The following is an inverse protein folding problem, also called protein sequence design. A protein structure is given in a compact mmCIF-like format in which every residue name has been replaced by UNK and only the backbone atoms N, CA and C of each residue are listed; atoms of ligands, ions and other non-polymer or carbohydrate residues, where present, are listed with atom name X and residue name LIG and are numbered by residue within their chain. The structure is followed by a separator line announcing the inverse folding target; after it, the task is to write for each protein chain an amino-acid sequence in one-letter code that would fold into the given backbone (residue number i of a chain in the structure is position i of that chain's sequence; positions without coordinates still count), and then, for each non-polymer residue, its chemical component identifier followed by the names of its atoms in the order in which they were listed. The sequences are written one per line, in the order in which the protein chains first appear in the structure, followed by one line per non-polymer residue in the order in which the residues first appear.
data_IF_835922149243
#
_entry.id   IF_835922149243
#
_cell.length_a   1.000
_cell.length_b   1.000
_cell.length_c   1.000
_cell.angle_alpha   90.00
_cell.angle_beta   90.00
_cell.angle_gamma   90.00
#
_symmetry.space_group_name_H-M   'P 1'
#
loop_
_entity.id
_entity.type
_entity.pdbx_description
1 polymer ?
#
# COMPACT_ATOMS: atom_id res chain seq x y z
N UNK A 1 27.51 -16.73 -29.27
CA UNK A 1 27.86 -15.50 -29.58
C UNK A 1 29.24 -15.09 -30.68
N UNK A 2 28.91 -13.91 -31.48
CA UNK A 2 30.05 -13.59 -31.96
C UNK A 2 31.26 -13.11 -31.51
N UNK A 3 32.51 -12.57 -31.48
CA UNK A 3 33.70 -12.55 -31.58
C UNK A 3 33.46 -10.99 -30.41
N UNK A 4 32.42 -10.09 -30.41
CA UNK A 4 32.38 -8.93 -30.16
C UNK A 4 31.37 -8.97 -28.50
N UNK A 5 30.84 -10.33 -28.17
CA UNK A 5 30.16 -10.49 -27.28
C UNK A 5 28.75 -10.73 -27.15
N UNK A 6 28.24 -9.85 -28.42
CA UNK A 6 26.55 -9.53 -28.98
C UNK A 6 26.02 -10.93 -29.24
N UNK A 7 24.67 -10.97 -29.16
CA UNK A 7 23.94 -12.11 -29.83
C UNK A 7 23.55 -11.64 -31.52
N UNK A 8 23.72 -12.64 -31.91
CA UNK A 8 23.36 -12.17 -33.65
C UNK A 8 21.85 -12.29 -33.68
N UNK A 9 21.50 -11.14 -34.39
CA UNK A 9 20.41 -10.82 -35.01
C UNK A 9 19.33 -12.35 -34.66
N UNK A 10 19.24 -13.17 -35.58
CA UNK A 10 18.73 -14.56 -35.58
C UNK A 10 18.61 -15.18 -34.28
N UNK A 11 19.25 -15.08 -33.48
CA UNK A 11 19.25 -15.80 -32.09
C UNK A 11 18.63 -15.15 -30.90
N UNK A 12 18.02 -13.68 -30.76
CA UNK A 12 17.50 -12.75 -30.64
C UNK A 12 16.17 -13.20 -29.69
N UNK A 13 15.51 -13.47 -28.21
CA UNK A 13 14.29 -13.99 -27.76
C UNK A 13 13.71 -15.10 -28.21
N UNK A 14 14.61 -15.93 -28.72
CA UNK A 14 14.10 -17.47 -29.21
C UNK A 14 13.90 -18.60 -27.81
N UNK A 15 14.17 -18.32 -26.43
CA UNK A 15 13.85 -18.68 -25.50
C UNK A 15 12.29 -18.82 -25.10
N UNK A 16 12.17 -20.16 -25.47
CA UNK A 16 10.75 -20.75 -25.14
C UNK A 16 9.85 -20.51 -23.99
N UNK A 17 10.42 -20.55 -22.80
CA UNK A 17 10.00 -20.58 -21.43
C UNK A 17 9.59 -18.91 -21.25
N UNK A 18 10.32 -17.81 -21.91
CA UNK A 18 9.79 -16.54 -22.32
C UNK A 18 8.48 -16.18 -22.72
N UNK A 19 8.25 -16.95 -23.89
CA UNK A 19 7.21 -16.47 -25.02
C UNK A 19 5.84 -17.31 -24.28
N UNK A 20 6.33 -18.43 -23.47
CA UNK A 20 4.60 -19.03 -22.62
C UNK A 20 4.80 -18.24 -21.53
N UNK A 21 5.56 -17.75 -20.98
CA UNK A 21 5.73 -16.67 -19.66
C UNK A 21 4.46 -15.59 -20.25
N UNK A 22 4.96 -14.96 -21.43
CA UNK A 22 4.07 -13.51 -21.71
C UNK A 22 2.88 -14.14 -22.44
N UNK A 23 2.45 -15.22 -23.49
CA UNK A 23 1.15 -15.64 -24.21
C UNK A 23 -0.18 -16.26 -22.80
N UNK A 24 0.83 -17.57 -22.39
CA UNK A 24 -0.26 -18.48 -21.41
C UNK A 24 -0.19 -17.81 -20.00
N UNK A 25 1.05 -16.82 -19.86
CA UNK A 25 1.00 -16.19 -17.63
C UNK A 25 0.60 -14.99 -17.71
N UNK A 26 1.00 -13.84 -19.12
CA UNK A 26 0.54 -13.09 -18.92
C UNK A 26 -1.10 -12.48 -19.75
N UNK A 27 -0.97 -12.62 -21.76
CA UNK A 27 -1.94 -12.61 -21.93
C UNK A 27 -3.45 -13.45 -21.47
N UNK A 28 -3.16 -14.91 -21.70
CA UNK A 28 -4.55 -15.34 -20.89
C UNK A 28 -5.06 -14.86 -19.71
N UNK A 29 -3.84 -14.60 -18.30
CA UNK A 29 -4.42 -13.99 -17.51
C UNK A 29 -5.49 -12.49 -17.49
N UNK A 30 -4.96 -11.73 -18.53
CA UNK A 30 -5.59 -10.57 -18.62
C UNK A 30 -6.94 -10.71 -19.52
N UNK A 31 -7.30 -11.97 -20.59
CA UNK A 31 -8.10 -12.60 -21.36
C UNK A 31 -9.20 -13.02 -20.03
N UNK A 32 -8.88 -13.79 -19.04
CA UNK A 32 -9.43 -14.43 -17.83
C UNK A 32 -9.94 -13.34 -16.58
N UNK A 33 -9.34 -12.03 -16.99
CA UNK A 33 -9.28 -10.89 -16.25
C UNK A 33 -10.76 -10.03 -16.49
N UNK A 34 -10.72 -9.98 -17.98
CA UNK A 34 -11.63 -9.59 -18.61
C UNK A 34 -12.82 -9.95 -18.65
N UNK A 35 -12.92 -11.71 -18.66
CA UNK A 35 -14.19 -11.98 -18.27
C UNK A 35 -14.93 -11.97 -16.97
N UNK A 36 -13.63 -10.81 -15.73
CA UNK A 36 -13.76 -11.21 -14.22
C UNK A 36 -13.97 -12.53 -13.91
N UNK A 37 -13.04 -13.77 -14.44
CA UNK A 37 -13.36 -14.90 -13.89
C UNK A 37 -12.56 -14.85 -12.33
N UNK A 38 -13.21 -15.80 -11.24
CA UNK A 38 -12.84 -15.89 -9.90
C UNK A 38 -11.46 -16.84 -10.15
N UNK A 39 -10.00 -15.48 -9.69
CA UNK A 39 -8.98 -16.51 -9.37
C UNK A 39 -8.65 -16.84 -10.89
N UNK A 40 -8.42 -15.25 -11.88
CA UNK A 40 -7.85 -15.31 -12.88
C UNK A 40 -6.42 -15.59 -13.16
N UNK A 41 -5.31 -14.73 -11.90
CA UNK A 41 -4.19 -14.62 -11.83
C UNK A 41 -3.78 -16.06 -11.35
N UNK A 42 -4.61 -17.00 -10.53
CA UNK A 42 -4.12 -18.45 -10.01
C UNK A 42 -4.03 -19.06 -11.47
N UNK A 43 -5.12 -19.09 -11.72
CA UNK A 43 -5.13 -20.40 -13.49
C UNK A 43 -4.08 -19.75 -14.75
N UNK A 44 -3.41 -18.55 -14.74
CA UNK A 44 -2.49 -18.49 -15.10
C UNK A 44 -1.15 -18.87 -14.92
N UNK A 45 -1.22 -18.89 -13.62
CA UNK A 45 0.04 -19.00 -12.88
C UNK A 45 0.32 -20.88 -13.39
N UNK A 46 -1.07 -21.56 -12.75
CA UNK A 46 -0.96 -22.84 -12.75
C UNK A 46 -1.24 -23.28 -14.15
N UNK A 47 -1.61 -22.80 -15.33
CA UNK A 47 -1.74 -22.75 -16.41
C UNK A 47 0.27 -23.31 -17.40
N UNK A 48 0.68 -22.14 -16.55
CA UNK A 48 2.34 -21.92 -17.00
C UNK A 48 2.86 -22.97 -16.30
N UNK A 49 2.79 -23.02 -15.20
CA UNK A 49 3.42 -24.28 -14.02
C UNK A 49 3.20 -25.62 -14.53
N UNK A 50 1.67 -25.95 -14.86
CA UNK A 50 1.78 -27.25 -15.92
C UNK A 50 2.04 -27.92 -16.72
N UNK A 51 2.68 -26.61 -17.61
CA UNK A 51 3.25 -26.87 -19.09
C UNK A 51 4.57 -26.66 -19.02
N UNK A 52 5.31 -26.72 -17.92
CA UNK A 52 6.38 -26.52 -17.26
C UNK A 52 6.90 -27.88 -16.51
N UNK A 53 5.90 -28.57 -16.12
CA UNK A 53 6.26 -29.68 -15.47
C UNK A 53 7.33 -30.62 -16.19
N UNK A 54 6.28 -31.23 -17.24
CA UNK A 54 6.83 -32.28 -18.12
C UNK A 54 8.12 -32.72 -18.46
N UNK A 55 9.19 -33.38 -18.03
CA UNK A 55 10.70 -33.12 -18.21
C UNK A 55 11.04 -33.15 -19.71
N UNK A 56 10.27 -33.98 -20.46
CA UNK A 56 10.65 -34.26 -21.97
C UNK A 56 10.77 -32.74 -22.84
N UNK A 57 10.25 -31.87 -22.29
CA UNK A 57 9.80 -30.73 -23.04
C UNK A 57 10.71 -29.42 -22.64
N UNK A 58 11.47 -28.45 -23.73
CA UNK A 58 12.80 -27.77 -23.80
C UNK A 58 11.82 -26.94 -22.63
N UNK A 59 10.62 -26.47 -22.30
CA UNK A 59 10.47 -25.31 -21.08
C UNK A 59 9.95 -25.86 -20.07
N UNK A 60 11.02 -27.59 -19.65
CA UNK A 60 11.14 -27.62 -18.40
C UNK A 60 11.31 -26.67 -17.12
N UNK A 61 10.99 -27.01 -15.97
CA UNK A 61 11.73 -26.24 -14.58
C UNK A 61 12.35 -27.64 -14.10
N UNK A 62 12.09 -28.69 -14.52
CA UNK A 62 13.36 -30.13 -14.10
C UNK A 62 14.17 -30.31 -14.98
N UNK A 63 15.05 -29.43 -15.81
CA UNK A 63 15.87 -30.41 -16.67
C UNK A 63 16.22 -31.70 -15.92
N UNK A 64 17.48 -32.36 -17.13
CA UNK A 64 18.12 -33.35 -16.87
C UNK A 64 19.33 -33.36 -15.73
N UNK A 65 19.30 -32.14 -15.13
CA UNK A 65 20.78 -31.85 -14.40
C UNK A 65 20.44 -32.82 -13.06
N UNK A 66 21.82 -32.02 -12.49
CA UNK A 66 22.04 -32.57 -10.69
C UNK A 66 20.67 -31.50 -9.76
N UNK A 67 20.48 -30.44 -10.25
CA UNK A 67 19.66 -29.52 -10.36
C UNK A 67 17.96 -30.09 -10.46
N UNK A 68 17.39 -29.52 -10.93
CA UNK A 68 16.42 -30.63 -12.09
C UNK A 68 15.89 -31.78 -10.90
N UNK A 69 16.88 -32.64 -10.88
CA UNK A 69 16.55 -33.99 -10.36
C UNK A 69 16.00 -33.59 -8.93
N UNK A 70 16.95 -32.82 -8.20
CA UNK A 70 17.01 -32.14 -6.80
C UNK A 70 15.77 -32.09 -6.33
N UNK A 71 15.07 -30.68 -7.24
CA UNK A 71 14.10 -29.59 -7.39
C UNK A 71 12.66 -31.53 -7.58
N UNK A 72 13.23 -31.74 -8.01
CA UNK A 72 11.85 -33.04 -8.68
C UNK A 72 11.70 -34.33 -7.86
N UNK A 73 12.96 -34.12 -6.68
CA UNK A 73 13.04 -35.21 -5.72
C UNK A 73 12.68 -34.18 -4.29
N UNK A 74 12.59 -32.91 -4.64
CA UNK A 74 11.67 -32.22 -3.68
C UNK A 74 10.44 -31.91 -3.82
N UNK A 75 9.52 -32.23 -5.31
CA UNK A 75 8.41 -31.78 -5.56
C UNK A 75 7.49 -32.95 -5.18
N UNK A 76 8.74 -34.21 -5.84
CA UNK A 76 7.50 -35.58 -5.21
C UNK A 76 7.81 -35.81 -3.42
N UNK A 77 8.19 -34.61 -3.10
CA UNK A 77 7.58 -34.66 -1.28
C UNK A 77 6.23 -34.00 -1.34
N UNK A 78 5.48 -34.48 -1.95
CA UNK A 78 4.01 -33.30 -1.77
C UNK A 78 3.99 -32.78 -0.74
N UNK A 79 3.72 -33.25 0.56
CA UNK A 79 4.26 -32.38 2.34
C UNK A 79 6.16 -32.62 2.40
N UNK A 80 5.95 -31.80 3.32
CA UNK A 80 7.61 -31.90 4.25
C UNK A 80 7.61 -31.21 5.37
N UNK A 81 7.59 -31.36 6.48
CA UNK A 81 8.55 -30.16 7.68
C UNK A 81 9.55 -30.33 7.47
N UNK A 82 10.19 -28.76 7.56
CA UNK A 82 11.52 -28.61 7.75
C UNK A 82 11.54 -27.85 9.21
N UNK A 83 12.02 -28.29 10.25
CA UNK A 83 12.58 -27.76 11.51
C UNK A 83 13.53 -26.87 11.06
N UNK A 84 13.57 -25.82 11.68
CA UNK A 84 13.66 -24.79 11.71
C UNK A 84 15.71 -24.96 12.68
N UNK A 85 16.52 -24.69 11.62
CA UNK A 85 17.56 -25.25 12.70
C UNK A 85 19.18 -24.20 12.73
N UNK A 86 18.69 -23.87 11.09
CA UNK A 86 19.82 -22.61 11.64
C UNK A 86 19.16 -21.00 11.67
N UNK A 87 17.96 -20.85 11.37
CA UNK A 87 17.72 -19.44 11.65
C UNK A 87 17.15 -18.47 12.19
N UNK A 88 16.49 -19.40 13.47
CA UNK A 88 16.15 -18.70 14.52
C UNK A 88 16.77 -18.04 15.96
N UNK A 89 16.91 -17.15 15.83
CA UNK A 89 17.62 -15.99 16.33
C UNK A 89 18.89 -16.26 16.60
N UNK A 90 19.48 -16.69 15.03
CA UNK A 90 21.34 -16.24 14.74
C UNK A 90 20.87 -14.76 13.99
N UNK A 91 21.19 -14.41 15.31
CA UNK A 91 21.80 -12.51 14.90
C UNK A 91 23.28 -12.01 14.82
N UNK A 92 23.63 -12.11 14.02
CA UNK A 92 25.46 -11.40 13.69
C UNK A 92 25.58 -10.23 14.19
N UNK A 93 25.67 -10.09 15.06
CA UNK A 93 26.66 -8.91 15.19
C UNK A 93 27.87 -7.89 15.14
N UNK A 94 28.23 -9.45 14.50
CA UNK A 94 29.73 -8.53 14.27
C UNK A 94 30.12 -7.27 13.13
N UNK A 95 29.75 -6.43 13.73
CA UNK A 95 29.75 -5.08 13.07
C UNK A 95 31.33 -4.56 12.99
N UNK A 96 32.36 -5.13 13.23
CA UNK A 96 33.70 -5.09 13.11
C UNK A 96 34.42 -4.24 11.42
N UNK A 97 33.75 -4.70 10.78
CA UNK A 97 34.43 -4.57 9.49
C UNK A 97 33.92 -3.98 8.79
N UNK A 98 32.52 -3.29 9.11
CA UNK A 98 31.42 -3.00 7.96
C UNK A 98 30.53 -1.69 8.86
N UNK A 99 31.01 -1.04 10.02
CA UNK A 99 30.28 -0.47 10.75
C UNK A 99 29.18 0.86 9.94
N UNK A 100 30.12 1.40 8.88
CA UNK A 100 29.57 2.71 7.95
C UNK A 100 28.32 2.35 7.20
N UNK A 101 28.75 0.70 6.51
CA UNK A 101 27.73 0.18 6.07
C UNK A 101 26.09 -0.15 5.97
N UNK A 102 26.90 -0.70 7.54
CA UNK A 102 25.55 -1.44 8.59
C UNK A 102 24.57 -0.22 9.46
N UNK A 103 25.50 0.82 9.83
CA UNK A 103 24.73 2.27 9.91
C UNK A 103 23.44 2.86 8.78
N UNK A 104 24.75 3.12 7.47
CA UNK A 104 23.70 3.60 6.56
C UNK A 104 22.78 2.41 5.87
N UNK A 105 22.72 1.31 6.28
CA UNK A 105 21.35 0.12 5.48
C UNK A 105 20.44 -0.01 6.89
N UNK A 106 21.09 0.43 8.32
CA UNK A 106 20.15 0.57 9.30
C UNK A 106 18.99 1.90 9.07
N UNK A 107 19.89 2.82 9.27
CA UNK A 107 18.88 3.98 8.89
C UNK A 107 18.26 4.34 7.73
N UNK A 108 19.01 3.40 6.56
CA UNK A 108 17.98 3.52 5.04
C UNK A 108 16.57 2.52 5.33
N UNK A 109 16.38 1.51 5.55
CA UNK A 109 15.79 0.51 5.83
C UNK A 109 14.84 1.13 6.90
N UNK A 110 15.30 1.71 8.34
CA UNK A 110 14.43 1.97 9.33
C UNK A 110 13.09 3.54 8.64
N UNK A 111 13.90 4.56 8.00
CA UNK A 111 12.89 5.46 7.71
C UNK A 111 12.24 4.99 6.37
N UNK A 112 12.51 3.84 5.67
CA UNK A 112 11.66 3.11 4.40
C UNK A 112 10.61 1.98 5.01
N UNK A 113 10.48 1.52 6.14
CA UNK A 113 9.89 0.48 7.29
C UNK A 113 9.08 1.35 7.48
N UNK A 114 9.08 2.74 8.17
CA UNK A 114 8.19 3.92 8.91
C UNK A 114 7.22 4.44 7.63
N UNK A 115 7.55 4.80 6.73
CA UNK A 115 7.52 5.42 5.17
C UNK A 115 6.40 4.47 4.74
N UNK A 116 6.75 3.16 4.94
CA UNK A 116 5.54 1.94 3.82
C UNK A 116 4.79 1.76 4.99
N UNK A 117 5.46 1.25 6.28
CA UNK A 117 4.15 0.82 7.51
C UNK A 117 2.65 2.21 7.37
N UNK A 118 3.85 3.58 7.32
CA UNK A 118 2.60 4.62 7.77
C UNK A 118 1.85 4.82 6.50
N UNK A 119 1.95 4.61 5.25
CA UNK A 119 1.49 4.69 3.48
C UNK A 119 0.75 3.81 3.73
N UNK A 120 0.74 2.71 4.07
CA UNK A 120 0.11 1.16 3.59
C UNK A 120 -0.73 1.01 4.54
N UNK A 121 -0.84 1.45 6.18
CA UNK A 121 -1.70 1.24 6.87
C UNK A 121 -2.89 2.31 6.69
N UNK A 122 -2.15 3.60 6.56
CA UNK A 122 -3.30 4.97 5.93
C UNK A 122 -4.07 4.24 5.22
N UNK A 123 -3.53 4.09 3.95
CA UNK A 123 -4.53 3.67 2.37
C UNK A 123 -5.19 2.02 2.93
N UNK A 124 -4.88 1.19 4.02
CA UNK A 124 -5.64 0.14 4.29
C UNK A 124 -7.33 1.32 4.83
N UNK A 125 -6.60 2.24 5.84
CA UNK A 125 -8.11 2.87 6.96
C UNK A 125 -8.58 3.73 5.60
N UNK A 126 -8.02 4.19 4.52
CA UNK A 126 -8.69 4.94 3.35
C UNK A 126 -9.77 4.12 2.48
N UNK A 127 -9.32 2.65 2.44
CA UNK A 127 -9.82 1.36 1.44
C UNK A 127 -11.40 0.98 2.47
N UNK A 128 -10.74 0.95 3.82
CA UNK A 128 -12.00 0.61 4.61
C UNK A 128 -13.08 1.57 5.31
N UNK A 129 -12.84 3.32 4.99
CA UNK A 129 -13.48 4.33 5.46
C UNK A 129 -13.38 4.20 6.87
N UNK A 130 -12.54 4.62 7.44
CA UNK A 130 -12.18 4.25 8.72
C UNK A 130 -11.36 5.67 9.24
N UNK A 131 -11.18 6.32 8.47
CA UNK A 131 -10.66 7.47 8.37
C UNK A 131 -11.50 8.73 9.26
N UNK A 132 -10.80 9.24 10.19
CA UNK A 132 -11.60 10.40 11.04
C UNK A 132 -11.43 11.63 10.40
N UNK A 133 -12.39 12.17 9.68
CA UNK A 133 -12.45 13.69 8.89
C UNK A 133 -11.95 14.96 9.91
N UNK A 134 -12.47 14.74 11.09
CA UNK A 134 -11.51 15.67 12.34
C UNK A 134 -10.19 15.63 12.24
N UNK A 135 -9.63 14.30 12.97
CA UNK A 135 -8.13 14.26 13.16
C UNK A 135 -7.26 13.82 12.31
N UNK A 136 -8.13 13.47 10.87
CA UNK A 136 -6.77 12.87 9.27
C UNK A 136 -6.21 11.38 10.12
N UNK A 137 -6.67 10.91 11.26
CA UNK A 137 -6.08 9.55 11.77
C UNK A 137 -7.45 8.26 11.87
N UNK A 138 -6.75 7.47 12.28
CA UNK A 138 -8.19 6.17 12.30
C UNK A 138 -7.92 5.80 13.74
N UNK A 139 -9.15 5.08 14.28
CA UNK A 139 -9.58 4.47 16.18
C UNK A 139 -8.29 3.56 15.85
N UNK A 140 -7.43 3.99 17.34
CA UNK A 140 -6.46 2.84 17.50
C UNK A 140 -5.24 3.01 16.73
N UNK A 141 -4.83 4.31 16.22
CA UNK A 141 -3.59 3.57 15.27
C UNK A 141 -2.07 3.36 15.95
N UNK A 142 -2.22 4.29 16.74
CA UNK A 142 -1.15 3.52 18.05
C UNK A 142 -0.82 2.40 17.99
N UNK A 143 -2.15 1.91 17.99
CA UNK A 143 -2.08 0.42 18.38
C UNK A 143 -1.66 -0.39 17.46
N UNK A 144 -2.26 -0.32 16.34
CA UNK A 144 -1.61 -0.73 14.88
C UNK A 144 0.02 -0.88 14.52
N UNK A 145 0.28 0.60 14.59
CA UNK A 145 1.78 0.68 14.66
C UNK A 145 2.55 0.00 15.76
N UNK A 146 2.02 0.02 16.76
CA UNK A 146 2.75 -0.68 17.81
C UNK A 146 3.09 -2.65 17.36
N UNK A 147 1.27 -3.11 17.04
CA UNK A 147 1.50 -4.19 16.38
C UNK A 147 2.42 -4.79 15.09
N UNK A 148 2.25 -3.76 14.02
CA UNK A 148 3.26 -3.80 12.94
C UNK A 148 4.63 -3.94 13.15
N UNK A 149 5.18 -3.42 14.47
CA UNK A 149 6.67 -3.25 15.07
C UNK A 149 7.09 -4.47 15.71
N UNK A 150 5.95 -4.80 16.39
CA UNK A 150 6.07 -6.20 17.24
C UNK A 150 6.44 -7.08 16.43
N UNK A 151 5.37 -7.26 15.01
CA UNK A 151 5.83 -8.08 13.74
C UNK A 151 7.15 -8.59 13.50
N UNK A 152 7.75 -7.07 12.57
CA UNK A 152 8.34 -7.03 12.32
C UNK A 152 9.81 -7.26 12.87
N UNK A 153 9.54 -7.14 14.72
CA UNK A 153 10.55 -7.39 15.46
C UNK A 153 10.97 -9.14 15.69
N UNK A 154 9.34 -9.71 15.25
CA UNK A 154 9.23 -11.41 15.76
C UNK A 154 10.04 -11.53 14.31
N UNK A 155 9.39 -11.18 12.97
CA UNK A 155 9.93 -11.66 11.73
C UNK A 155 11.70 -11.42 11.82
N UNK A 156 12.09 -10.57 12.27
CA UNK A 156 13.81 -10.56 12.48
C UNK A 156 14.32 -11.81 13.14
N UNK A 157 13.44 -12.24 13.97
CA UNK A 157 14.02 -13.48 14.80
C UNK A 157 13.93 -14.84 13.87
N UNK A 158 13.03 -14.58 13.45
CA UNK A 158 13.23 -15.53 12.41
C UNK A 158 14.04 -15.71 11.44
N UNK A 159 14.35 -14.45 10.97
CA UNK A 159 15.56 -14.81 9.74
C UNK A 159 14.17 -14.22 8.90
N UNK A 160 13.48 -13.48 8.58
CA UNK A 160 12.03 -12.74 7.62
C UNK A 160 12.52 -11.45 7.35
N UNK A 161 12.57 -11.27 5.99
CA UNK A 161 12.10 -9.51 5.61
C UNK A 161 10.72 -8.99 6.62
N UNK A 162 11.37 -7.56 6.81
CA UNK A 162 9.87 -7.21 7.36
C UNK A 162 9.02 -7.37 7.17
N UNK A 163 7.87 -7.46 7.80
CA UNK A 163 6.66 -7.63 7.34
C UNK A 163 5.63 -6.35 7.67
N UNK A 164 4.65 -6.17 6.92
CA UNK A 164 3.87 -4.57 6.86
C UNK A 164 2.37 -4.89 6.13
N UNK A 165 1.55 -4.01 6.37
CA UNK A 165 0.24 -4.19 5.86
C UNK A 165 0.37 -4.27 4.15
N UNK A 166 0.25 -5.44 3.48
CA UNK A 166 0.05 -5.61 1.80
C UNK A 166 -1.37 -4.52 1.39
N UNK A 167 -0.74 -3.44 0.74
CA UNK A 167 -1.53 -2.75 -0.39
C UNK A 167 -2.38 -3.29 -1.18
N UNK A 168 -2.06 -5.02 -1.38
CA UNK A 168 -3.33 -6.06 -2.36
C UNK A 168 -4.41 -5.99 -1.53
N UNK A 169 -4.54 -6.14 0.13
CA UNK A 169 -5.51 -6.25 0.74
C UNK A 169 -6.39 -4.97 0.57
N UNK A 170 -6.13 -3.82 0.10
CA UNK A 170 -7.06 -3.22 -0.36
C UNK A 170 -8.54 -3.56 -0.90
N UNK A 171 -7.56 -4.28 -2.10
CA UNK A 171 -9.02 -4.95 -3.08
C UNK A 171 -10.01 -6.32 -2.44
N UNK A 172 -9.30 -7.23 -0.96
CA UNK A 172 -10.08 -7.51 -0.03
C UNK A 172 -10.69 -6.88 0.65
N UNK A 173 -10.62 -5.54 1.34
CA UNK A 173 -11.31 -4.70 2.14
C UNK A 173 -12.32 -4.08 1.30
N UNK A 174 -12.50 -4.03 0.08
CA UNK A 174 -13.17 -3.04 -0.85
C UNK A 174 -14.40 -4.32 -1.51
N UNK A 175 -14.27 -5.45 -1.43
CA UNK A 175 -15.16 -7.23 -1.59
C UNK A 175 -15.79 -7.16 -0.42
N UNK A 176 -15.83 -6.60 0.81
CA UNK A 176 -16.19 -6.53 2.23
C UNK A 176 -15.37 -7.35 3.25
N UNK A 177 -14.49 -7.58 2.92
CA UNK A 177 -13.12 -8.05 3.78
C UNK A 177 -12.93 -7.19 4.79
N UNK A 178 -13.43 -6.21 5.59
CA UNK A 178 -13.54 -5.56 6.47
C UNK A 178 -12.87 -5.51 7.73
N UNK A 179 -13.34 -7.18 8.27
CA UNK A 179 -12.67 -7.32 9.51
C UNK A 179 -11.95 -8.19 10.02
N UNK A 180 -11.13 -8.05 10.93
CA UNK A 180 -9.91 -8.35 11.23
C UNK A 180 -9.95 -10.10 11.34
N UNK A 181 -11.51 -10.87 10.78
CA UNK A 181 -11.18 -12.70 10.74
C UNK A 181 -10.91 -12.83 9.54
N UNK A 182 -10.89 -12.19 8.66
CA UNK A 182 -10.60 -12.18 7.36
C UNK A 182 -9.20 -12.28 6.89
N UNK A 183 -8.32 -11.44 7.75
CA UNK A 183 -6.72 -11.40 8.26
C UNK A 183 -6.11 -12.87 8.81
N UNK A 184 -7.14 -12.90 9.92
CA UNK A 184 -6.69 -14.32 10.69
C UNK A 184 -6.93 -15.53 9.50
N UNK A 185 -8.01 -15.37 8.82
CA UNK A 185 -8.30 -16.73 8.35
C UNK A 185 -7.38 -16.58 7.33
N UNK A 186 -6.86 -15.88 6.33
CA UNK A 186 -5.96 -15.74 5.51
C UNK A 186 -4.29 -16.01 6.01
N UNK A 187 -3.86 -15.72 7.20
CA UNK A 187 -2.48 -16.22 7.99
C UNK A 187 -2.49 -17.71 8.15
N UNK A 188 -4.08 -18.38 8.85
CA UNK A 188 -4.25 -19.59 9.18
C UNK A 188 -3.93 -20.46 7.31
N UNK A 189 -4.56 -19.75 6.50
CA UNK A 189 -3.88 -20.48 5.27
C UNK A 189 -2.78 -20.29 4.76
N UNK A 190 -1.82 -19.34 4.90
CA UNK A 190 -0.46 -19.44 4.79
C UNK A 190 0.47 -20.20 5.66
N UNK A 191 -0.37 -20.40 7.13
CA UNK A 191 0.48 -21.07 8.02
C UNK A 191 0.35 -22.31 7.46
N UNK A 192 -1.09 -22.81 6.76
CA UNK A 192 -1.28 -24.39 6.38
C UNK A 192 -0.18 -24.23 4.85
N UNK A 193 0.06 -23.33 4.47
CA UNK A 193 0.65 -23.59 2.88
C UNK A 193 2.22 -23.73 3.14
N UNK A 194 2.84 -23.46 4.00
CA UNK A 194 4.72 -23.71 5.17
C UNK A 194 4.24 -25.13 4.21
N UNK A 195 3.41 -26.46 4.34
CA UNK A 195 3.81 -27.74 5.00
C UNK A 195 3.26 -28.14 3.02
N UNK A 196 2.77 -27.36 2.39
CA UNK A 196 3.02 -27.67 0.73
C UNK A 196 4.09 -26.62 0.09
N UNK A 197 5.03 -26.15 1.13
CA UNK A 197 6.15 -25.11 0.37
C UNK A 197 6.49 -26.22 -1.26
N UNK A 198 6.71 -27.59 -1.17
CA UNK A 198 7.19 -28.48 -1.99
C UNK A 198 6.17 -27.88 -3.59
N UNK A 199 5.09 -27.72 -3.46
CA UNK A 199 4.11 -27.79 -4.43
C UNK A 199 4.97 -26.14 -5.10
N UNK A 200 4.19 -24.75 -3.84
CA UNK A 200 4.50 -23.67 -4.53
C UNK A 200 6.02 -23.49 -4.74
N UNK A 201 7.26 -24.24 -4.47
CA UNK A 201 8.62 -24.32 -4.81
C UNK A 201 8.85 -24.99 -6.41
N UNK A 202 8.07 -25.39 -6.64
CA UNK A 202 7.71 -26.42 -8.20
C UNK A 202 7.60 -25.38 -9.45
N UNK A 203 6.97 -23.72 -8.84
CA UNK A 203 6.10 -23.02 -9.85
C UNK A 203 7.48 -22.23 -10.33
N UNK A 204 7.66 -21.97 -11.67
CA UNK A 204 8.46 -21.67 -12.29
C UNK A 204 8.54 -19.86 -12.21
N UNK A 205 9.93 -19.37 -12.14
CA UNK A 205 9.84 -17.93 -12.13
C UNK A 205 9.53 -17.23 -13.61
N UNK A 206 8.92 -17.90 -14.43
CA UNK A 206 7.91 -17.34 -15.47
C UNK A 206 7.31 -17.48 -15.63
N UNK A 207 6.26 -17.90 -14.53
CA UNK A 207 4.92 -18.12 -14.61
C UNK A 207 4.71 -16.55 -13.88
N UNK A 208 5.09 -16.58 -12.58
CA UNK A 208 5.33 -15.83 -11.87
C UNK A 208 5.25 -14.27 -12.24
N UNK A 209 7.02 -14.35 -12.97
CA UNK A 209 6.75 -12.92 -13.45
C UNK A 209 5.80 -12.06 -14.55
N UNK A 210 5.54 -12.88 -15.09
CA UNK A 210 4.20 -11.85 -15.82
C UNK A 210 3.07 -11.44 -15.24
N UNK A 211 2.77 -12.41 -14.11
CA UNK A 211 1.97 -12.04 -13.18
C UNK A 211 2.45 -10.84 -12.02
N UNK A 212 3.28 -10.89 -11.80
CA UNK A 212 4.05 -9.57 -11.18
C UNK A 212 3.72 -8.17 -11.79
N UNK A 213 3.78 -8.30 -13.39
CA UNK A 213 3.68 -7.12 -14.13
C UNK A 213 1.98 -6.57 -14.03
N UNK A 214 1.04 -7.37 -14.40
CA UNK A 214 -0.12 -7.24 -13.97
C UNK A 214 -0.64 -7.31 -12.70
N UNK A 215 -0.09 -6.82 -11.64
CA UNK A 215 -0.56 -6.67 -10.27
C UNK A 215 -0.26 -5.84 -10.08
N UNK A 216 1.19 -5.01 -10.42
CA UNK A 216 1.93 -3.74 -10.60
C UNK A 216 1.07 -2.60 -11.49
N UNK A 217 0.06 -3.32 -12.49
CA UNK A 217 -0.54 -2.64 -13.20
C UNK A 217 -1.76 -2.35 -12.73
N UNK A 218 -2.32 -2.98 -11.52
CA UNK A 218 -3.81 -2.85 -10.98
C UNK A 218 -3.71 -2.10 -10.27
N UNK A 219 -1.95 -2.04 -8.95
CA UNK A 219 -1.60 -0.91 -8.03
C UNK A 219 -1.79 0.66 -8.74
N UNK A 220 -0.96 0.65 -10.40
CA UNK A 220 -1.06 1.78 -10.54
C UNK A 220 -2.22 2.70 -10.38
N UNK A 221 -3.50 2.05 -10.62
CA UNK A 221 -4.82 2.48 -10.26
C UNK A 221 -5.21 3.66 -9.01
N UNK A 222 -4.00 3.24 -7.98
CA UNK A 222 -3.76 4.44 -6.95
C UNK A 222 -3.03 5.81 -7.33
N UNK A 223 -2.44 5.62 -8.71
CA UNK A 223 -2.01 7.00 -8.54
C UNK A 223 -3.21 7.85 -9.08
N UNK A 224 -4.41 7.54 -9.69
CA UNK A 224 -5.48 8.12 -9.67
C UNK A 224 -6.25 9.55 -8.50
N UNK A 225 -5.90 8.74 -7.94
CA UNK A 225 -6.49 8.84 -6.43
C UNK A 225 -5.50 10.32 -5.79
N UNK A 226 -4.30 10.51 -5.83
CA UNK A 226 -3.36 11.69 -5.62
C UNK A 226 -3.87 13.06 -6.61
N UNK A 227 -4.08 13.64 -5.70
CA UNK A 227 -4.44 15.02 -5.49
C UNK A 227 -3.46 15.76 -7.30
N UNK A 228 -4.27 15.73 -8.07
CA UNK A 228 -3.46 16.07 -9.55
C UNK A 228 -3.64 17.64 -9.71
N UNK A 229 -4.57 18.06 -9.19
CA UNK A 229 -5.24 19.47 -9.06
C UNK A 229 -4.29 20.48 -8.61
N UNK A 230 -3.38 20.73 -7.81
CA UNK A 230 -2.56 21.47 -6.97
C UNK A 230 -1.18 20.44 -6.98
N UNK A 231 -0.10 21.56 -8.10
CA UNK A 231 1.17 21.44 -8.50
C UNK A 231 2.07 21.04 -7.21
N UNK A 232 1.29 21.55 -5.88
CA UNK A 232 2.51 21.11 -4.98
C UNK A 232 2.33 19.98 -4.73
N UNK A 233 1.46 19.51 -4.64
CA UNK A 233 1.23 17.86 -4.51
C UNK A 233 1.58 16.98 -5.88
N UNK A 234 1.22 17.58 -6.97
CA UNK A 234 1.46 16.70 -8.13
C UNK A 234 2.48 16.75 -8.42
N UNK A 235 3.54 17.45 -8.28
CA UNK A 235 4.73 17.45 -8.68
C UNK A 235 6.12 16.71 -8.11
N UNK A 236 5.92 16.60 -7.04
CA UNK A 236 6.59 15.85 -5.47
C UNK A 236 6.03 14.05 -5.89
N UNK A 237 5.07 13.86 -6.40
CA UNK A 237 3.81 12.96 -6.49
C UNK A 237 5.00 12.49 -7.81
N UNK A 238 5.13 13.09 -8.48
CA UNK A 238 5.52 12.36 -10.15
C UNK A 238 7.31 12.54 -9.65
N UNK A 239 7.49 13.25 -8.77
CA UNK A 239 9.06 13.21 -9.00
C UNK A 239 9.19 11.28 -8.50
N UNK A 240 8.71 11.41 -6.77
CA UNK A 240 8.49 9.92 -6.51
C UNK A 240 8.56 8.63 -7.17
N UNK A 241 7.48 8.79 -7.93
CA UNK A 241 7.23 7.64 -9.07
C UNK A 241 8.02 7.57 -10.34
N UNK A 242 8.68 8.50 -10.45
CA UNK A 242 9.54 8.73 -11.51
C UNK A 242 10.84 8.11 -11.17
N UNK A 243 11.72 8.84 -10.00
CA UNK A 243 12.71 8.89 -9.94
C UNK A 243 13.36 7.02 -9.33
N UNK A 244 12.28 6.62 -8.45
CA UNK A 244 12.26 5.01 -7.67
C UNK A 244 12.54 4.03 -9.34
N UNK A 245 12.21 3.87 -10.25
CA UNK A 245 12.89 3.01 -11.23
C UNK A 245 14.17 3.65 -11.86
N UNK A 246 14.56 5.01 -11.75
CA UNK A 246 15.77 5.79 -12.19
C UNK A 246 16.70 5.17 -11.43
N UNK A 247 16.58 4.91 -10.00
CA UNK A 247 17.84 5.14 -9.52
C UNK A 247 17.58 3.21 -8.99
N UNK A 248 16.81 2.85 -9.03
CA UNK A 248 16.55 1.35 -8.63
C UNK A 248 16.45 1.43 -7.48
N UNK A 249 15.94 2.27 -6.38
CA UNK A 249 15.95 2.50 -5.55
C UNK A 249 14.72 3.19 -4.64
N UNK A 250 14.12 2.52 -3.86
CA UNK A 250 12.75 3.06 -2.99
C UNK A 250 12.84 4.37 -2.38
N UNK A 251 14.18 3.62 -1.80
CA UNK A 251 14.56 4.79 -1.09
C UNK A 251 15.10 6.24 -1.43
N UNK A 252 16.14 6.24 -2.28
CA UNK A 252 16.02 7.67 -3.23
C UNK A 252 14.53 8.32 -3.80
N UNK A 253 13.93 7.95 -3.78
CA UNK A 253 12.55 8.11 -4.72
C UNK A 253 11.59 8.75 -3.60
N UNK A 254 11.88 8.06 -2.50
CA UNK A 254 10.89 8.45 -1.39
C UNK A 254 11.40 9.95 -0.52
N UNK A 255 13.06 9.94 -0.97
CA UNK A 255 13.91 11.28 -0.13
C UNK A 255 13.52 12.51 -0.93
N UNK A 256 13.54 11.91 -2.45
CA UNK A 256 13.10 13.08 -3.07
C UNK A 256 11.79 13.69 -3.17
N UNK A 257 11.00 13.07 -3.56
CA UNK A 257 9.34 13.25 -3.20
C UNK A 257 9.01 13.83 -2.04
N UNK A 258 9.74 13.43 -1.00
CA UNK A 258 9.49 14.44 0.75
C UNK A 258 10.23 15.38 0.54
N UNK A 259 11.50 16.03 0.05
CA UNK A 259 12.24 16.71 0.13
C UNK A 259 11.55 17.77 -1.12
N UNK A 260 11.05 17.40 -2.20
CA UNK A 260 10.31 18.45 -3.13
C UNK A 260 8.70 19.02 -2.32
N UNK A 261 7.82 17.82 -2.14
CA UNK A 261 7.19 18.86 -1.22
C UNK A 261 7.37 19.68 -0.22
N UNK A 262 8.00 19.52 0.83
CA UNK A 262 8.65 20.21 1.81
C UNK A 262 8.95 21.45 1.43
N UNK A 263 9.80 21.51 0.40
CA UNK A 263 10.26 22.93 -0.75
C UNK A 263 9.57 23.72 -1.24
N UNK A 264 8.44 23.21 -2.08
CA UNK A 264 7.65 23.96 -2.38
C UNK A 264 6.69 24.45 -1.57
N UNK A 265 6.18 23.35 -0.60
CA UNK A 265 4.84 24.03 0.61
C UNK A 265 5.65 24.87 1.39
N UNK A 266 6.57 25.03 2.03
CA UNK A 266 7.44 25.64 2.82
C UNK A 266 7.77 27.47 2.01
N UNK A 267 8.07 26.69 0.56
CA UNK A 267 8.22 28.33 0.00
C UNK A 267 7.05 29.07 -0.02
N UNK A 268 6.17 28.51 -0.46
CA UNK A 268 5.01 29.26 -0.64
C UNK A 268 4.36 29.26 1.13
N UNK A 269 4.55 29.09 1.73
CA UNK A 269 3.93 29.31 2.87
C UNK A 269 4.57 30.47 3.04
N UNK A 270 6.15 30.24 3.22
CA UNK A 270 7.20 31.76 3.60
C UNK A 270 6.64 33.02 2.39
N UNK A 271 6.23 33.13 1.59
CA UNK A 271 5.75 33.84 0.51
C UNK A 271 4.39 34.52 1.07
N UNK A 272 3.50 33.45 1.27
CA UNK A 272 2.62 34.07 1.76
C UNK A 272 2.38 34.50 3.05
N UNK A 273 2.93 34.20 3.83
CA UNK A 273 3.97 34.66 5.13
C UNK A 273 4.44 36.31 5.61
N UNK A 274 5.45 36.18 4.89
CA UNK A 274 6.58 37.71 3.64
C UNK A 274 5.21 38.45 3.75
N UNK A 275 4.40 38.31 2.90
CA UNK A 275 3.26 39.25 1.81
C UNK A 275 2.33 39.34 2.60
N UNK A 276 1.62 38.89 3.42
CA UNK A 276 0.59 38.80 4.59
C UNK A 276 -0.96 38.41 3.89
N UNK A 277 -0.33 37.41 3.18
CA UNK A 277 -1.43 36.97 2.31
C UNK A 277 -2.10 37.51 1.02
N UNK A 278 -1.30 38.67 0.02
CA UNK A 278 -1.28 39.20 -0.90
C UNK A 278 -1.17 38.56 -1.82
N UNK A 279 0.13 37.66 -1.87
CA UNK A 279 0.17 36.43 -2.71
C UNK A 279 0.01 34.94 -2.43
N UNK A 280 -1.06 34.67 -3.09
CA UNK A 280 -1.33 33.03 -2.94
C UNK A 280 -1.52 32.21 -3.68
N UNK A 281 -0.95 30.84 -3.94
CA UNK A 281 -1.37 29.94 -5.24
C UNK A 281 -2.71 30.17 -5.53
N UNK A 282 -2.65 30.19 -6.78
CA UNK A 282 -4.70 29.92 -7.26
C UNK A 282 -5.39 29.24 -7.03
N UNK A 283 -4.77 27.65 -6.76
CA UNK A 283 -5.46 26.80 -6.56
C UNK A 283 -5.04 26.46 -5.27
N UNK A 284 -4.53 27.28 -4.19
CA UNK A 284 -4.28 26.08 -2.72
C UNK A 284 -5.15 25.64 -1.96
N UNK A 285 -6.63 26.49 -2.50
CA UNK A 285 -7.85 25.87 -1.85
C UNK A 285 -8.38 24.13 -1.91
N UNK A 286 -7.40 23.54 -2.93
CA UNK A 286 -7.11 22.12 -3.41
C UNK A 286 -6.42 21.66 -3.09
N UNK A 287 -5.42 22.24 -2.19
CA UNK A 287 -4.21 21.48 -1.56
C UNK A 287 -4.60 20.15 -0.42
N UNK A 288 -4.22 19.14 -0.31
CA UNK A 288 -4.57 18.20 1.02
C UNK A 288 -4.41 18.86 1.83
N UNK A 289 -5.50 18.74 3.05
CA UNK A 289 -5.50 19.35 4.02
C UNK A 289 -4.62 18.55 5.09
N UNK A 290 -3.19 19.43 5.50
CA UNK A 290 -2.66 18.60 6.51
C UNK A 290 -2.71 19.72 7.38
N UNK A 291 -2.47 19.05 8.87
CA UNK A 291 -2.23 20.37 9.98
C UNK A 291 -1.65 19.43 10.98
N UNK A 292 -0.67 20.48 11.45
CA UNK A 292 0.74 20.50 12.23
C UNK A 292 0.25 20.32 13.63
N UNK A 293 -1.17 20.36 14.27
CA UNK A 293 -2.12 20.75 15.26
C UNK A 293 -3.12 19.44 15.51
N UNK A 294 -2.15 18.45 15.77
CA UNK A 294 -2.86 16.99 16.12
C UNK A 294 -3.76 17.22 17.13
N UNK A 295 -4.86 17.77 16.92
CA UNK A 295 -6.27 17.24 18.07
C UNK A 295 -6.11 16.53 19.45
N UNK A 296 -5.35 16.73 20.36
CA UNK A 296 -4.90 16.02 21.76
C UNK A 296 -3.66 16.19 21.45
N UNK A 297 -2.33 16.70 20.42
CA UNK A 297 -1.58 17.36 21.03
C UNK A 297 -0.42 15.54 20.88
N UNK A 298 0.80 15.57 20.62
CA UNK A 298 2.04 14.82 20.15
C UNK A 298 2.38 13.52 21.50
N UNK A 299 1.92 13.71 22.05
CA UNK A 299 2.30 12.69 23.34
C UNK A 299 0.61 12.25 23.64
N UNK A 300 0.39 10.59 23.35
CA UNK A 300 -0.80 9.78 23.41
C UNK A 300 -1.66 10.05 24.70
N UNK A 301 -2.52 9.59 24.45
CA UNK A 301 -3.66 10.17 26.10
C UNK A 301 -3.68 9.74 27.16
N UNK A 302 -3.15 8.21 26.89
CA UNK A 302 -2.39 7.35 27.91
C UNK A 302 -1.34 7.96 28.69
N UNK A 303 -0.56 8.58 27.96
CA UNK A 303 0.73 8.57 28.70
C UNK A 303 1.07 10.11 29.41
N UNK A 304 -0.09 10.79 28.57
CA UNK A 304 -0.26 12.19 29.20
C UNK A 304 -1.40 11.79 30.35
N UNK A 305 -2.55 10.88 30.54
CA UNK A 305 -2.76 10.51 31.91
C UNK A 305 -1.78 10.09 33.27
N UNK A 306 -0.54 9.06 32.50
CA UNK A 306 -0.11 8.58 33.03
C UNK A 306 1.20 9.56 33.95
N UNK A 307 1.27 10.53 33.13
CA UNK A 307 2.55 11.40 33.55
C UNK A 307 1.84 13.29 34.24
N UNK A 308 0.05 12.78 34.21
CA UNK A 308 -0.29 13.14 35.22
C UNK A 308 -1.12 13.22 36.55
N UNK A 309 -0.48 11.17 36.54
CA UNK A 309 -1.14 10.30 37.72
C UNK A 309 -2.48 9.86 37.81
N UNK A 310 -3.19 9.87 36.98
CA UNK A 310 -4.26 9.08 36.87
C UNK A 310 -4.33 7.87 36.56
N UNK A 311 -4.89 7.20 37.31
CA UNK A 311 -4.92 5.69 37.59
C UNK A 311 -6.04 4.80 36.55
N UNK A 312 -6.58 5.84 35.61
CA UNK A 312 -7.49 5.43 34.63
C UNK A 312 -6.65 5.93 32.92
N UNK A 313 -5.78 5.92 33.15
CA UNK A 313 -4.95 6.09 31.80
C UNK A 313 -4.77 5.12 30.66
N UNK A 314 -5.72 3.64 31.16
CA UNK A 314 -5.84 2.76 29.94
C UNK A 314 -7.02 2.85 29.31
N UNK A 315 -8.12 3.73 29.72
CA UNK A 315 -9.73 3.34 29.16
C UNK A 315 -9.23 4.56 27.79
N UNK A 316 -9.75 4.21 26.49
CA UNK A 316 -10.08 5.11 25.53
C UNK A 316 -10.62 6.10 25.83
N UNK A 317 -10.69 7.22 25.07
CA UNK A 317 -11.31 8.64 24.85
C UNK A 317 -12.88 8.52 24.70
N UNK A 318 -14.00 8.34 25.45
CA UNK A 318 -14.74 9.20 24.86
C UNK A 318 -15.34 10.34 23.95
N UNK A 319 -15.46 10.35 22.96
CA UNK A 319 -15.20 11.76 21.84
C UNK A 319 -16.68 12.24 22.42
N UNK A 320 -16.67 13.05 23.50
CA UNK A 320 -17.67 13.80 24.35
C UNK A 320 -16.69 14.75 24.95
N UNK A 321 -17.54 16.04 24.51
CA UNK A 321 -17.57 17.03 26.00
C UNK A 321 -16.48 18.33 26.03
N UNK A 322 -17.00 20.02 26.44
CA UNK A 322 -15.99 20.38 26.46
C UNK A 322 -15.97 20.83 27.39
N UNK A 323 -14.18 21.59 27.85
CA UNK A 323 -13.75 22.21 29.11
C UNK A 323 -14.69 22.90 29.67
N UNK A 324 -15.28 22.37 30.87
CA UNK A 324 -16.46 23.22 31.99
C UNK A 324 -16.02 22.86 33.20
N UNK A 325 -15.94 24.24 34.05
CA UNK A 325 -15.42 24.00 35.79
C UNK A 325 -16.95 23.73 36.61
N UNK A 326 -16.87 23.03 37.58
CA UNK A 326 -18.28 23.16 38.85
C UNK A 326 -19.00 21.89 39.10
N UNK A 327 -18.86 21.53 39.98
CA UNK A 327 -19.66 20.81 40.53
C UNK A 327 -20.80 20.81 41.23
N UNK A 328 -22.07 20.47 40.90
CA UNK A 328 -23.29 20.60 41.75
C UNK A 328 -24.11 19.34 41.22
N UNK A 329 -24.76 19.30 41.85
CA UNK A 329 -25.91 17.75 42.00
C UNK A 329 -27.04 17.88 42.39
N UNK A 330 -28.09 17.31 41.25
CA UNK A 330 -29.45 17.64 41.55
C UNK A 330 -30.31 16.60 40.48
N UNK A 331 -31.32 15.71 41.82
CA UNK A 331 -31.76 14.41 41.92
C UNK A 331 -33.08 14.16 40.13
N UNK A 332 -33.66 12.73 39.82
CA UNK A 332 -34.59 12.67 39.33
C UNK A 332 -35.88 13.64 39.52
N UNK A 333 -36.60 13.74 38.29
CA UNK A 333 -37.91 13.60 37.88
C UNK A 333 -38.10 13.94 36.44
N UNK A 334 -39.42 12.64 35.66
CA UNK A 334 -40.15 13.71 35.25
C UNK A 334 -39.87 12.88 33.70
N UNK A 335 -41.34 12.28 32.59
CA UNK A 335 -41.53 12.17 31.52
C UNK A 335 -42.04 12.68 30.83
N UNK A 336 -41.45 12.95 29.49
CA UNK A 336 -42.47 13.31 28.48
C UNK A 336 -41.77 12.82 27.08
N UNK A 337 -43.02 12.87 26.54
CA UNK A 337 -42.32 12.72 24.67
C UNK A 337 -43.44 13.33 23.78
N UNK A 338 -43.54 13.50 22.52
CA UNK A 338 -42.38 13.22 21.82
C UNK A 338 -41.91 15.04 21.16
N UNK A 339 -42.10 15.43 20.04
CA UNK A 339 -42.74 15.02 18.65
C UNK A 339 -41.53 14.64 17.26
N UNK A 340 -42.21 13.77 16.61
CA UNK A 340 -41.34 14.30 15.57
C UNK A 340 -42.41 15.37 14.55
N UNK A 341 -41.01 15.28 13.42
CA UNK A 341 -40.96 16.45 12.15
C UNK A 341 -40.49 15.99 11.02
N UNK A 342 -41.47 15.88 9.97
CA UNK A 342 -40.61 15.32 8.81
C UNK A 342 -39.75 16.60 8.02
N UNK A 343 -38.77 15.49 6.76
CA UNK A 343 -37.62 16.78 6.30
C UNK A 343 -36.52 15.90 5.85
N UNK A 344 -36.65 14.43 5.48
CA UNK A 344 -35.92 13.94 4.23
C UNK A 344 -35.50 14.25 3.29
N UNK A 345 -34.49 14.75 2.38
CA UNK A 345 -34.33 15.01 1.05
C UNK A 345 -33.22 14.28 0.73
N UNK A 346 -33.62 13.16 -0.44
CA UNK A 346 -32.34 12.69 -0.62
C UNK A 346 -31.20 12.85 -1.73
N UNK A 347 -30.27 12.20 -1.02
CA UNK A 347 -29.05 13.00 -2.01
C UNK A 347 -28.81 11.84 -3.38
N UNK A 348 -29.65 12.84 -4.27
CA UNK A 348 -29.55 12.19 -5.75
C UNK A 348 -29.41 13.11 -6.60
N UNK A 349 -29.24 14.72 -6.34
CA UNK A 349 -29.14 15.21 -7.19
C UNK A 349 -27.96 16.61 -6.92
N UNK A 350 -26.87 16.01 -7.25
CA UNK A 350 -25.51 17.03 -6.87
C UNK A 350 -24.54 17.18 -8.13
N UNK A 351 -24.93 16.00 -9.76
CA UNK A 351 -24.06 15.69 -10.64
C UNK A 351 -24.93 15.70 -11.62
N UNK A 352 -25.45 16.84 -12.15
CA UNK A 352 -25.18 17.41 -13.57
C UNK A 352 -24.20 18.26 -13.77
N UNK A 353 -23.63 18.18 -15.01
CA UNK A 353 -22.77 19.55 -15.47
C UNK A 353 -23.41 20.59 -16.08
N UNK A 354 -23.02 21.72 -15.59
CA UNK A 354 -24.13 22.70 -16.20
C UNK A 354 -23.54 22.99 -17.62
N UNK A 355 -23.93 23.60 -18.29
CA UNK A 355 -23.56 23.63 -19.79
C UNK A 355 -23.66 24.95 -20.33
N UNK A 356 -22.80 25.89 -19.84
CA UNK A 356 -22.91 27.39 -20.49
C UNK A 356 -23.55 27.17 -21.78
N UNK A 357 -24.32 28.03 -21.94
CA UNK A 357 -24.70 27.75 -23.71
C UNK A 357 -24.10 29.50 -24.17
N UNK A 358 -23.64 29.48 -25.66
CA UNK A 358 -22.78 30.71 -25.55
C UNK A 358 -24.13 31.51 -25.90
N UNK A 359 -23.86 33.02 -25.28
CA UNK A 359 -24.85 34.32 -26.23
C UNK A 359 -24.57 34.71 -27.00
N UNK A 360 -25.05 34.23 -28.05
CA UNK A 360 -24.83 35.42 -29.73
C UNK A 360 -25.45 36.06 -29.58
N UNK A 361 -24.73 37.16 -29.58
CA UNK A 361 -25.26 38.76 -29.59
C UNK A 361 -24.40 39.42 -30.76
N UNK A 362 -24.98 39.19 -31.93
CA UNK A 362 -24.63 40.25 -33.06
C UNK A 362 -25.91 40.93 -33.91
N UNK A 363 -26.47 41.93 -33.90
CA UNK A 363 -26.99 42.66 -34.79
C UNK A 363 -26.37 43.40 -35.47
N UNK A 364 -27.02 43.61 -36.80
CA UNK A 364 -27.05 44.70 -37.67
C UNK A 364 -26.93 44.22 -39.04
N UNK A 365 -28.01 45.17 -39.92
CA UNK A 365 -28.20 44.55 -41.40
C UNK A 365 -29.31 44.06 -41.80
N UNK A 366 -30.45 45.17 -42.11
CA UNK A 366 -31.22 45.47 -43.39
C UNK A 366 -31.24 44.75 -44.21
N UNK A 367 -32.65 45.13 -45.01
CA UNK A 367 -33.26 45.12 -46.22
C UNK A 367 -32.22 44.26 -47.29
N UNK A 368 -33.09 43.32 -47.98
CA UNK A 368 -34.61 43.81 -49.25
C UNK A 368 -35.20 42.55 -49.35
#
# INVERSE_FOLDING_TARGET
MTDEGVCPASEKMRNPSMWIGIFCGGVFTVFLMMYRVKGAIIAGILLVSIISWPRDTPVTYFPYNETGNSSFDFFKKVVTFHPIQHTLNVQDWNISGSSGQFGLAFITFLYVDILDTTGTLYSMARFAGLIQEKTGDFEGSAVAYLVDAFGVSIGSLFGTPPVTAFIESGAGISEGGKTGLTAVTTGICFFISIFFAPIFASIPPWATGCTLIIVGSLMTKAAADINWRYIGDAVPAFLTIAIMPFTYSIAYGLIAGVISYMLLNTVVWLIEKATGGKIRPVDKDLSEPWTYKVPGGVLPPWLKRAAKGKKDFWRPEEDGGESGTGAESVTESGIETPPTLEGEVPMHKLNEPVVQSAGSSRGGGKTI
#
